data_IF_410614074370
#
_entry.id   IF_410614074370
#
_cell.length_a   1.000
_cell.length_b   1.000
_cell.length_c   1.000
_cell.angle_alpha   90.00
_cell.angle_beta   90.00
_cell.angle_gamma   90.00
#
_symmetry.space_group_name_H-M   'P 1'
#
loop_
_entity.id
_entity.type
_entity.pdbx_description
1 polymer ?
#
# COMPACT_ATOMS: atom_id res chain seq x y z
N UNK A 1 -4.76 -56.00 43.85
CA UNK A 1 -5.04 -54.32 43.74
C UNK A 1 -3.73 -53.38 44.21
N UNK A 2 -2.72 -53.77 43.65
CA UNK A 2 -1.27 -53.24 43.98
C UNK A 2 -0.48 -52.84 43.04
N UNK A 3 0.72 -52.13 42.55
CA UNK A 3 1.99 -52.03 42.49
C UNK A 3 2.35 -52.80 41.06
N UNK A 4 2.50 -51.93 40.10
CA UNK A 4 4.17 -51.24 39.73
C UNK A 4 5.16 -52.23 39.53
N UNK A 5 6.02 -51.99 38.65
CA UNK A 5 7.55 -52.24 37.94
C UNK A 5 7.22 -52.69 36.50
N UNK A 6 7.83 -52.04 35.62
CA UNK A 6 9.08 -52.18 35.27
C UNK A 6 10.28 -53.54 35.24
N UNK A 7 10.30 -53.76 34.25
CA UNK A 7 11.80 -54.12 33.29
C UNK A 7 11.80 -54.06 31.70
N UNK A 8 13.00 -53.32 31.17
CA UNK A 8 13.93 -53.16 30.36
C UNK A 8 14.40 -55.11 29.78
N UNK A 9 14.49 -55.62 28.52
CA UNK A 9 15.99 -55.87 28.14
C UNK A 9 15.20 -55.85 26.59
N UNK A 10 16.38 -55.45 25.72
CA UNK A 10 17.74 -55.81 25.21
C UNK A 10 17.31 -56.56 23.95
N UNK A 11 17.69 -55.62 22.98
CA UNK A 11 18.70 -56.62 21.38
C UNK A 11 19.51 -55.39 21.45
N UNK A 12 20.60 -55.80 21.33
CA UNK A 12 22.05 -55.69 20.46
C UNK A 12 22.10 -55.65 18.97
N UNK A 13 22.54 -55.41 17.92
CA UNK A 13 23.48 -55.71 16.90
C UNK A 13 23.99 -54.44 16.03
N UNK A 14 24.94 -53.69 16.48
CA UNK A 14 26.44 -53.29 15.95
C UNK A 14 26.28 -53.51 14.58
N UNK A 15 26.81 -52.24 14.04
CA UNK A 15 27.93 -52.27 12.89
C UNK A 15 27.87 -50.61 12.78
N UNK A 16 28.76 -49.74 13.77
CA UNK A 16 30.32 -49.38 13.02
C UNK A 16 30.40 -48.62 11.36
N UNK A 17 30.78 -47.70 11.20
CA UNK A 17 31.42 -47.27 10.58
C UNK A 17 31.39 -45.70 10.91
N UNK A 18 32.68 -45.16 11.35
CA UNK A 18 32.88 -43.86 11.78
C UNK A 18 33.25 -42.82 10.58
N UNK A 19 32.31 -41.70 9.50
CA UNK A 19 33.35 -40.40 9.25
C UNK A 19 32.98 -39.57 10.34
N UNK A 20 33.94 -38.80 10.30
CA UNK A 20 34.27 -37.47 11.05
C UNK A 20 33.05 -36.56 10.11
N UNK A 21 32.47 -35.30 10.63
CA UNK A 21 32.83 -33.77 10.54
C UNK A 21 31.56 -33.07 9.93
N UNK A 22 31.18 -32.24 11.00
CA UNK A 22 30.48 -30.96 11.46
C UNK A 22 28.82 -31.12 11.18
N UNK A 23 28.43 -30.46 12.76
CA UNK A 23 27.10 -29.81 12.58
C UNK A 23 26.78 -29.01 11.69
N UNK A 24 25.93 -29.82 10.44
CA UNK A 24 24.90 -28.58 9.72
C UNK A 24 24.50 -28.03 10.53
N UNK A 25 25.17 -26.52 11.00
CA UNK A 25 24.04 -25.27 11.67
C UNK A 25 23.21 -25.69 10.12
N UNK A 26 21.57 -25.22 9.90
CA UNK A 26 20.88 -25.16 9.14
C UNK A 26 20.59 -23.65 9.99
N UNK A 27 21.87 -22.50 9.97
CA UNK A 27 21.53 -21.61 10.03
C UNK A 27 20.36 -21.10 9.11
N UNK A 28 18.99 -20.67 9.36
CA UNK A 28 17.97 -20.24 9.38
C UNK A 28 19.06 -18.73 9.07
N UNK A 29 19.27 -18.12 8.36
CA UNK A 29 19.90 -17.17 8.12
C UNK A 29 18.43 -15.97 7.95
N UNK A 30 17.81 -15.92 9.34
CA UNK A 30 17.46 -14.38 9.72
C UNK A 30 18.17 -13.05 8.43
N UNK A 31 17.29 -12.96 7.84
CA UNK A 31 17.44 -11.86 6.70
C UNK A 31 17.70 -11.07 7.75
N UNK A 32 19.03 -10.17 7.60
CA UNK A 32 18.76 -8.72 8.46
C UNK A 32 17.52 -7.60 8.15
N UNK A 33 16.38 -7.79 8.74
CA UNK A 33 15.47 -7.06 9.04
C UNK A 33 15.83 -5.52 9.21
N UNK A 34 16.82 -4.99 8.81
CA UNK A 34 17.84 -3.88 9.04
C UNK A 34 17.71 -2.52 7.49
N UNK A 35 16.65 -1.45 7.84
CA UNK A 35 16.22 -1.11 8.53
C UNK A 35 15.02 0.07 7.85
N UNK A 36 13.99 0.31 8.57
CA UNK A 36 13.41 1.33 8.50
C UNK A 36 12.15 1.40 9.66
N UNK A 37 13.32 1.33 10.67
CA UNK A 37 12.76 2.09 11.39
C UNK A 37 12.97 3.24 11.58
N UNK A 38 12.66 4.42 11.54
CA UNK A 38 12.06 5.70 11.80
C UNK A 38 11.31 6.07 11.80
N UNK A 39 10.06 5.66 12.94
CA UNK A 39 8.88 6.32 12.88
C UNK A 39 8.91 7.44 13.44
N UNK A 40 9.42 8.37 13.03
CA UNK A 40 9.30 10.09 13.01
C UNK A 40 7.52 9.81 13.30
N UNK A 41 7.14 10.82 14.14
CA UNK A 41 6.09 11.45 14.49
C UNK A 41 5.57 12.21 13.14
N UNK A 42 4.64 11.64 12.15
CA UNK A 42 4.70 12.94 11.37
C UNK A 42 2.99 12.94 11.60
N UNK A 43 3.21 14.18 12.30
CA UNK A 43 1.85 14.97 12.64
C UNK A 43 2.12 15.93 11.62
N UNK A 44 0.85 15.55 10.49
CA UNK A 44 0.28 16.71 9.66
C UNK A 44 -0.55 16.42 8.85
N UNK A 45 -1.25 17.54 8.70
CA UNK A 45 -2.82 17.62 7.99
C UNK A 45 -2.53 17.53 6.81
N UNK A 46 -3.35 15.92 6.29
CA UNK A 46 -2.76 15.04 5.17
C UNK A 46 -3.70 15.85 4.30
N UNK A 47 -2.72 16.46 3.23
CA UNK A 47 -3.37 16.71 2.04
C UNK A 47 -3.03 16.32 0.75
N UNK A 48 -3.54 16.17 -0.53
CA UNK A 48 -3.63 15.11 -1.38
C UNK A 48 -2.03 15.62 -1.93
N UNK A 49 -1.07 16.69 -1.45
CA UNK A 49 0.06 17.55 -2.21
C UNK A 49 1.43 16.99 -1.52
N UNK A 50 0.94 16.44 -0.48
CA UNK A 50 2.32 15.97 0.14
C UNK A 50 3.02 14.76 -0.39
N UNK A 51 3.40 15.28 -1.37
CA UNK A 51 4.30 14.12 -2.28
C UNK A 51 5.52 13.35 -1.62
N UNK A 52 5.97 13.69 -0.59
CA UNK A 52 7.00 13.12 -0.17
C UNK A 52 6.74 12.52 1.05
N UNK A 53 5.88 12.77 1.87
CA UNK A 53 4.78 11.45 2.72
C UNK A 53 4.04 10.10 1.97
N UNK A 54 3.51 10.61 0.94
CA UNK A 54 3.11 9.80 -0.18
C UNK A 54 4.25 8.87 -0.72
N UNK A 55 5.37 9.30 -0.90
CA UNK A 55 6.28 8.45 -1.64
C UNK A 55 6.90 7.09 -0.66
N UNK A 56 6.78 7.66 0.53
CA UNK A 56 7.55 6.63 1.55
C UNK A 56 6.58 5.37 2.05
N UNK A 57 5.18 5.56 1.48
CA UNK A 57 4.88 4.36 1.16
C UNK A 57 4.25 3.54 -0.24
N UNK A 58 4.76 3.99 -1.28
CA UNK A 58 4.81 3.71 -2.20
C UNK A 58 6.02 2.48 -2.69
N UNK A 59 5.91 1.72 -3.53
CA UNK A 59 6.97 0.94 -4.53
C UNK A 59 7.66 1.62 -5.57
N UNK A 60 8.42 1.41 -5.53
CA UNK A 60 9.31 1.77 -7.32
C UNK A 60 8.44 1.65 -8.62
N UNK A 61 7.66 0.92 -8.22
CA UNK A 61 6.87 0.64 -9.73
C UNK A 61 5.37 1.36 -9.88
N UNK A 62 5.38 1.91 -8.36
CA UNK A 62 4.03 2.99 -8.25
C UNK A 62 2.81 1.91 -7.20
N UNK A 63 3.13 1.10 -6.81
CA UNK A 63 1.86 0.38 -6.10
C UNK A 63 1.93 0.55 -4.95
N UNK A 64 0.79 0.77 -4.05
CA UNK A 64 1.24 1.08 -2.56
C UNK A 64 1.60 -0.11 -1.75
N UNK A 65 2.17 -0.21 -0.80
CA UNK A 65 2.96 -0.74 0.16
C UNK A 65 1.61 -1.59 1.20
N UNK A 66 1.59 -2.80 1.75
CA UNK A 66 0.57 -3.46 1.89
C UNK A 66 0.63 -2.90 3.43
N UNK A 67 -0.96 -2.84 4.14
CA UNK A 67 -1.03 -2.74 5.64
C UNK A 67 -0.51 -3.19 6.58
N UNK A 68 0.24 -4.29 6.43
CA UNK A 68 1.11 -5.35 7.36
C UNK A 68 2.43 -4.89 7.10
N UNK A 69 3.21 -4.08 6.60
CA UNK A 69 4.02 -3.72 6.50
C UNK A 69 4.64 -2.33 7.06
N UNK A 70 3.00 -0.97 6.25
CA UNK A 70 3.11 0.23 6.66
C UNK A 70 2.99 0.27 8.30
N UNK A 71 2.29 -0.71 8.69
CA UNK A 71 1.65 -0.52 10.23
C UNK A 71 0.43 0.45 10.29
N UNK A 72 0.02 1.09 9.55
CA UNK A 72 -1.32 1.93 9.35
C UNK A 72 -2.57 1.55 9.78
N UNK A 73 -3.43 2.32 10.33
CA UNK A 73 -4.62 2.18 10.57
C UNK A 73 -5.77 1.79 9.33
N UNK A 74 -6.38 0.95 9.06
CA UNK A 74 -7.47 0.90 8.03
C UNK A 74 -7.72 1.88 7.43
N UNK A 75 -8.27 3.13 8.20
CA UNK A 75 -8.97 3.98 7.78
C UNK A 75 -7.80 4.83 7.17
N UNK A 76 -6.70 5.24 7.27
CA UNK A 76 -5.69 6.09 7.21
C UNK A 76 -4.93 5.38 6.10
N UNK A 77 -4.90 4.07 6.21
CA UNK A 77 -4.41 3.21 5.05
C UNK A 77 -5.22 3.36 3.64
N UNK A 78 -6.91 3.22 3.89
CA UNK A 78 -7.66 3.83 2.07
C UNK A 78 -7.69 5.36 1.89
N UNK A 79 -7.14 6.34 3.37
CA UNK A 79 -6.83 7.66 2.75
C UNK A 79 -5.49 8.05 1.81
N UNK A 80 -4.92 7.33 2.02
CA UNK A 80 -3.54 7.45 1.64
C UNK A 80 -3.81 6.97 0.13
N UNK A 81 -4.30 5.66 0.43
CA UNK A 81 -4.37 4.95 -1.02
C UNK A 81 -5.30 5.56 -1.90
N UNK A 82 -6.44 6.44 -1.60
CA UNK A 82 -6.71 7.17 -2.02
C UNK A 82 -5.92 8.98 -2.62
N UNK A 83 -5.16 9.11 -1.92
CA UNK A 83 -4.47 10.34 -2.44
C UNK A 83 -3.39 9.79 -3.48
N UNK A 84 -2.83 8.03 -3.27
CA UNK A 84 -1.92 7.70 -4.02
C UNK A 84 -2.87 7.94 -5.75
N UNK A 85 -3.55 7.14 -5.52
CA UNK A 85 -4.61 7.47 -6.59
C UNK A 85 -5.05 8.56 -7.34
N UNK A 86 -5.38 9.70 -6.76
CA UNK A 86 -5.68 10.85 -7.21
C UNK A 86 -3.95 11.53 -7.55
N UNK A 87 -2.79 11.74 -6.84
CA UNK A 87 -1.32 11.90 -7.38
C UNK A 87 -1.24 11.17 -8.62
N UNK A 88 -1.25 9.65 -8.72
CA UNK A 88 -1.02 9.04 -9.87
C UNK A 88 -1.82 9.91 -10.96
N UNK A 89 -2.53 9.92 -11.15
CA UNK A 89 -3.20 10.84 -12.27
C UNK A 89 -3.30 12.04 -12.37
N UNK A 90 -2.60 12.97 -11.61
CA UNK A 90 -2.36 14.31 -11.82
C UNK A 90 -0.88 14.68 -12.09
N UNK A 91 -0.25 13.58 -12.40
CA UNK A 91 0.89 12.94 -13.22
C UNK A 91 1.94 13.75 -11.48
N UNK A 92 2.04 13.55 -10.59
CA UNK A 92 2.76 13.74 -9.87
C UNK A 92 3.99 13.33 -9.13
N UNK A 93 3.82 11.61 -9.61
CA UNK A 93 5.03 10.69 -9.96
C UNK A 93 5.78 10.08 -11.22
N UNK A 94 6.45 10.67 -11.71
CA UNK A 94 7.34 10.89 -12.81
C UNK A 94 7.68 9.81 -12.64
N UNK A 95 8.76 9.31 -11.32
CA UNK A 95 9.42 8.00 -11.34
C UNK A 95 9.03 6.80 -10.85
N UNK A 96 7.70 6.66 -10.93
CA UNK A 96 6.87 5.29 -10.13
C UNK A 96 5.87 5.73 -11.14
N UNK A 97 6.41 4.24 -11.97
CA UNK A 97 5.72 4.20 -13.07
C UNK A 97 5.42 2.65 -13.98
N UNK A 98 4.53 1.99 -14.00
CA UNK A 98 4.21 0.28 -14.33
C UNK A 98 5.45 0.19 -15.19
N UNK A 99 5.99 -0.83 -14.88
CA UNK A 99 7.03 -1.37 -15.82
C UNK A 99 6.78 -2.04 -17.25
N UNK A 100 6.88 -1.57 -18.28
CA UNK A 100 6.34 -2.10 -19.72
C UNK A 100 7.22 -3.30 -19.84
N UNK A 101 6.90 -4.03 -20.86
CA UNK A 101 7.45 -5.19 -21.43
C UNK A 101 8.59 -4.57 -22.58
N UNK A 102 9.27 -5.33 -22.92
CA UNK A 102 10.13 -4.82 -23.52
C UNK A 102 9.93 -4.66 -24.74
N UNK A 103 10.63 -3.41 -25.84
CA UNK A 103 10.18 -3.28 -27.23
C UNK A 103 8.48 -2.38 -26.95
N UNK A 104 7.98 -2.38 -25.94
CA UNK A 104 6.67 -1.63 -25.86
C UNK A 104 6.77 0.11 -25.60
N UNK A 105 6.81 0.49 -27.00
CA UNK A 105 6.49 2.19 -27.20
C UNK A 105 4.83 2.48 -26.44
N UNK A 106 4.96 3.62 -25.66
CA UNK A 106 3.46 3.79 -25.60
C UNK A 106 2.97 5.15 -26.51
N UNK A 107 1.91 4.67 -27.02
CA UNK A 107 1.31 5.72 -28.19
C UNK A 107 1.01 7.46 -27.35
N UNK A 108 1.16 8.13 -28.02
CA UNK A 108 0.82 9.24 -27.44
C UNK A 108 -0.48 9.90 -27.63
N UNK A 109 -0.98 10.59 -26.22
CA UNK A 109 -1.93 10.51 -26.16
C UNK A 109 -2.19 12.15 -25.30
N UNK A 110 -3.56 12.61 -25.88
CA UNK A 110 -3.47 14.33 -25.32
C UNK A 110 -3.45 13.95 -23.80
N UNK A 111 -2.08 15.03 -23.86
CA UNK A 111 -1.73 15.02 -22.09
C UNK A 111 -2.81 16.59 -21.43
N UNK A 112 -3.71 15.79 -20.47
CA UNK A 112 -4.30 16.76 -19.87
C UNK A 112 -4.14 16.89 -18.35
N UNK A 113 -3.86 18.20 -18.19
CA UNK A 113 -3.58 18.40 -16.43
C UNK A 113 -4.89 17.97 -15.88
N UNK A 114 -4.70 17.56 -14.79
CA UNK A 114 -5.72 17.22 -13.70
C UNK A 114 -5.27 16.83 -12.65
N UNK A 115 -6.38 17.39 -11.23
CA UNK A 115 -5.81 17.19 -10.03
C UNK A 115 -7.36 16.93 -9.36
N UNK A 116 -7.07 16.40 -7.99
CA UNK A 116 -8.10 16.00 -7.15
C UNK A 116 -8.93 15.28 -7.99
N UNK A 117 -8.77 13.92 -9.09
CA UNK A 117 -9.52 13.29 -9.74
C UNK A 117 -9.83 12.22 -8.83
N UNK A 118 -11.48 11.66 -7.92
CA UNK A 118 -11.64 10.32 -7.69
C UNK A 118 -11.83 9.06 -8.37
N UNK A 119 -12.44 9.81 -9.72
CA UNK A 119 -12.67 8.58 -10.57
C UNK A 119 -11.51 8.41 -11.55
N UNK A 120 -11.24 7.06 -12.25
CA UNK A 120 -10.62 6.76 -13.21
C UNK A 120 -10.59 7.54 -14.42
N UNK A 121 -9.81 8.20 -15.54
CA UNK A 121 -10.36 8.80 -16.80
C UNK A 121 -11.37 8.15 -17.48
N UNK A 122 -11.00 6.69 -17.49
CA UNK A 122 -11.47 5.69 -18.44
C UNK A 122 -13.25 4.95 -18.13
N UNK A 123 -13.28 5.55 -16.72
CA UNK A 123 -14.76 4.81 -16.46
C UNK A 123 -16.31 5.97 -16.26
N UNK A 124 -15.65 7.20 -16.41
CA UNK A 124 -16.78 8.24 -16.38
C UNK A 124 -16.99 8.42 -17.68
N UNK A 125 -18.80 8.11 -17.60
CA UNK A 125 -19.44 8.89 -19.07
C UNK A 125 -19.84 10.18 -18.51
N UNK A 126 -19.76 10.78 -20.11
CA UNK A 126 -20.35 12.11 -19.55
C UNK A 126 -21.97 12.40 -19.30
N UNK A 127 -22.04 13.35 -18.91
CA UNK A 127 -23.04 14.09 -18.57
C UNK A 127 -24.06 14.70 -19.38
N UNK A 128 -24.53 13.86 -20.15
CA UNK A 128 -26.08 14.54 -21.04
C UNK A 128 -27.01 15.52 -20.60
N UNK A 129 -27.19 15.12 -19.42
CA UNK A 129 -28.61 15.78 -18.85
C UNK A 129 -28.07 15.98 -17.54
N UNK A 130 -28.05 17.37 -17.22
CA UNK A 130 -27.60 17.82 -15.87
C UNK A 130 -28.52 17.83 -14.92
N UNK A 131 -29.89 18.05 -15.43
CA UNK A 131 -30.80 18.44 -14.94
C UNK A 131 -31.23 19.79 -14.26
N UNK A 132 -31.93 20.27 -13.62
CA UNK A 132 -32.57 21.49 -12.95
C UNK A 132 -32.19 21.58 -11.77
N UNK A 133 -31.94 22.79 -11.44
CA UNK A 133 -31.63 23.31 -9.92
C UNK A 133 -31.81 22.61 -8.72
N UNK A 134 -32.85 21.80 -8.89
CA UNK A 134 -33.34 20.70 -7.52
C UNK A 134 -33.00 19.18 -7.99
N UNK A 135 -32.75 19.06 -8.53
CA UNK A 135 -32.18 17.63 -9.13
C UNK A 135 -30.66 17.45 -10.18
N UNK A 136 -29.68 18.35 -9.57
CA UNK A 136 -28.62 18.97 -10.51
C UNK A 136 -28.01 17.32 -10.31
N UNK A 137 -27.11 16.99 -10.88
CA UNK A 137 -26.01 15.62 -11.12
C UNK A 137 -24.59 16.60 -11.34
N UNK A 138 -24.48 16.55 -9.95
CA UNK A 138 -23.12 17.38 -9.68
C UNK A 138 -22.12 16.22 -10.00
N UNK A 139 -20.45 17.05 -10.46
CA UNK A 139 -19.46 16.62 -10.36
C UNK A 139 -18.85 16.22 -9.44
N UNK A 140 -18.06 15.08 -8.82
CA UNK A 140 -17.24 14.42 -7.33
C UNK A 140 -15.80 14.95 -7.63
N UNK A 141 -15.50 15.55 -6.74
CA UNK A 141 -14.13 16.15 -6.46
C UNK A 141 -13.14 15.96 -5.33
N UNK A 142 -12.35 15.24 -5.39
CA UNK A 142 -11.28 15.13 -4.01
C UNK A 142 -12.43 13.46 -3.85
N UNK A 143 -12.02 13.22 -2.50
CA UNK A 143 -11.88 11.78 -2.05
C UNK A 143 -13.17 12.20 -0.71
N UNK A 144 -14.20 11.51 -0.29
CA UNK A 144 -15.09 12.02 0.95
C UNK A 144 -14.27 11.39 1.96
N UNK A 145 -13.30 10.43 1.82
CA UNK A 145 -12.73 9.76 2.91
C UNK A 145 -11.54 11.21 3.93
N UNK A 146 -11.69 12.18 3.12
CA UNK A 146 -10.72 13.08 3.58
C UNK A 146 -11.51 14.30 3.89
N UNK A 147 -12.72 14.10 4.10
CA UNK A 147 -13.36 15.03 4.76
C UNK A 147 -13.14 15.50 6.17
N UNK A 148 -12.81 15.02 6.93
CA UNK A 148 -12.36 14.86 8.17
C UNK A 148 -11.30 15.87 8.85
N UNK A 149 -10.55 16.28 7.27
CA UNK A 149 -9.13 16.55 7.38
C UNK A 149 -9.42 18.44 8.24
N UNK A 150 -8.59 19.17 8.68
CA UNK A 150 -8.00 20.39 9.17
C UNK A 150 -8.88 21.43 7.85
N UNK A 151 -9.79 21.96 8.12
CA UNK A 151 -9.85 23.36 7.78
C UNK A 151 -9.09 24.30 8.41
N UNK A 152 -8.59 25.55 7.48
CA UNK A 152 -8.57 26.31 8.26
C UNK A 152 -9.59 27.46 7.74
N UNK A 153 -10.09 27.46 7.09
CA UNK A 153 -11.36 28.05 6.55
C UNK A 153 -12.60 27.79 7.26
N UNK A 154 -13.37 28.74 7.58
CA UNK A 154 -14.68 28.65 8.09
C UNK A 154 -15.95 27.63 7.27
N UNK A 155 -15.20 27.53 5.76
CA UNK A 155 -15.92 26.79 4.55
C UNK A 155 -15.51 25.73 4.95
N UNK A 156 -16.77 24.78 4.99
CA UNK A 156 -16.83 23.04 4.02
C UNK A 156 -15.99 22.55 3.27
N UNK A 157 -15.06 21.86 2.93
CA UNK A 157 -14.28 21.22 2.11
C UNK A 157 -15.52 20.58 0.63
N UNK A 158 -15.75 21.31 -0.24
CA UNK A 158 -16.81 20.91 -1.16
C UNK A 158 -16.48 20.00 -2.32
N UNK A 159 -17.39 19.10 -2.30
CA UNK A 159 -16.73 17.71 -2.76
C UNK A 159 -17.47 17.26 -4.08
N UNK A 160 -18.29 18.27 -3.96
CA UNK A 160 -19.52 18.38 -5.64
C UNK A 160 -19.85 19.33 -6.17
N UNK A 161 -19.83 19.61 -7.21
CA UNK A 161 -19.52 21.04 -7.91
C UNK A 161 -20.73 20.83 -9.02
#
# INVERSE_FOLDING_TARGET
MAALNVLVYHCRRLLRGGFLAGPIATSWARLPARGFREVVEIQEGKTTTDVLLLSQFLRPCGGMLPRRVTGLCQEEHRKIEECVKMAHRAGLFPNHRPQLPEGFVPKSKPQLNRYLTRWSPRSVKPIYNKGHRWNKVRMAVGSPLLKDNVSYSRKPLMLYH
#
